data_IF_632456415371
#
_entry.id   IF_632456415371
#
_cell.length_a   1.000
_cell.length_b   1.000
_cell.length_c   1.000
_cell.angle_alpha   90.00
_cell.angle_beta   90.00
_cell.angle_gamma   90.00
#
_symmetry.space_group_name_H-M   'P 1'
#
loop_
_entity.id
_entity.type
_entity.pdbx_description
1 polymer ?
#
# COMPACT_ATOMS: atom_id res chain seq x y z
N UNK A 1 -7.84 8.49 -12.07
CA UNK A 1 -6.80 8.98 -11.36
C UNK A 1 -7.00 9.26 -10.34
N UNK A 2 -6.79 8.98 -8.78
CA UNK A 2 -6.87 9.30 -7.94
C UNK A 2 -6.38 10.28 -6.98
N UNK A 3 -5.62 11.31 -6.71
CA UNK A 3 -5.14 12.62 -6.23
C UNK A 3 -5.20 12.34 -4.76
N UNK A 4 -4.81 11.87 -3.46
CA UNK A 4 -5.70 12.09 -2.77
C UNK A 4 -4.69 11.41 -1.08
N UNK A 5 -5.61 12.03 -0.43
CA UNK A 5 -5.03 11.21 0.99
C UNK A 5 -5.72 9.99 1.67
N UNK A 6 -5.44 9.18 1.97
CA UNK A 6 -6.19 7.73 2.58
C UNK A 6 -5.69 7.64 3.78
N UNK A 7 -6.52 8.50 4.83
CA UNK A 7 -5.57 8.20 6.11
C UNK A 7 -6.72 7.78 7.20
N UNK A 8 -6.37 6.68 8.11
CA UNK A 8 -7.22 6.12 9.15
C UNK A 8 -8.29 5.21 8.33
N UNK A 9 -8.15 4.93 7.04
CA UNK A 9 -9.25 4.33 6.24
C UNK A 9 -9.45 2.34 6.44
N UNK A 10 -10.35 2.41 6.99
CA UNK A 10 -11.29 0.47 6.75
C UNK A 10 -10.83 0.06 5.35
N UNK A 11 -10.45 -0.69 4.72
CA UNK A 11 -10.82 -1.17 3.15
C UNK A 11 -10.22 -2.46 2.52
N UNK A 12 -10.52 -3.18 4.27
CA UNK A 12 -9.83 -4.62 4.37
C UNK A 12 -11.12 -5.73 3.42
N UNK A 13 -10.56 -6.33 2.20
CA UNK A 13 -11.05 -7.14 1.11
C UNK A 13 -11.46 -5.93 -0.17
N UNK A 14 -11.19 -4.54 0.16
CA UNK A 14 -11.48 -3.69 -0.89
C UNK A 14 -10.96 -4.57 -2.44
N UNK A 15 -11.77 -4.01 -3.63
CA UNK A 15 -11.71 -3.97 -4.61
C UNK A 15 -11.02 -2.88 -5.37
N UNK A 16 -9.50 -2.85 -5.55
CA UNK A 16 -8.86 -1.73 -6.34
C UNK A 16 -8.43 -1.87 -7.32
N UNK A 17 -8.91 -3.17 -8.27
CA UNK A 17 -8.28 -3.57 -9.71
C UNK A 17 -8.33 -2.35 -10.35
N UNK A 18 -7.14 -2.31 -10.97
CA UNK A 18 -6.97 -1.27 -11.85
C UNK A 18 -7.31 0.06 -11.68
N UNK A 19 -7.23 0.60 -10.61
CA UNK A 19 -7.66 1.80 -9.85
C UNK A 19 -6.00 2.64 -10.35
N UNK A 20 -6.22 3.74 -10.85
CA UNK A 20 -4.85 4.85 -10.57
C UNK A 20 -5.00 5.71 -9.60
N UNK A 21 -3.69 5.12 -8.63
CA UNK A 21 -3.73 5.70 -7.74
C UNK A 21 -2.40 7.04 -7.36
N UNK A 22 -2.17 7.57 -8.41
CA UNK A 22 -0.86 8.67 -9.12
C UNK A 22 -1.22 9.38 -7.76
N UNK A 23 -0.28 9.89 -7.04
CA UNK A 23 0.60 10.51 -6.35
C UNK A 23 -0.65 10.85 -5.10
N UNK A 24 -1.09 9.45 -4.53
CA UNK A 24 -1.68 9.53 -3.01
C UNK A 24 -0.85 8.77 -2.37
N UNK A 25 -1.02 9.61 -0.78
CA UNK A 25 -0.41 9.39 0.58
C UNK A 25 -2.21 8.35 1.22
N UNK A 26 -1.13 6.95 1.41
CA UNK A 26 -2.11 5.99 2.16
C UNK A 26 -1.41 5.82 3.13
N UNK A 27 -1.95 6.67 4.22
CA UNK A 27 -1.69 6.32 5.84
C UNK A 27 -2.88 5.80 6.52
N UNK A 28 -1.98 4.97 7.74
CA UNK A 28 -3.07 4.49 8.96
C UNK A 28 -4.09 3.42 8.15
N UNK A 29 -3.85 2.92 7.20
CA UNK A 29 -4.89 2.00 6.33
C UNK A 29 -4.95 0.38 6.02
N UNK A 30 -5.94 0.03 6.75
CA UNK A 30 -6.03 -1.62 6.45
C UNK A 30 -6.14 -1.78 5.17
N UNK A 31 -5.61 -2.19 4.90
CA UNK A 31 -5.70 -2.84 3.06
C UNK A 31 -5.56 -4.59 2.98
N UNK A 32 -6.00 -5.05 4.46
CA UNK A 32 -5.78 -6.46 4.33
C UNK A 32 -6.87 -7.46 3.40
N UNK A 33 -6.56 -8.29 2.88
CA UNK A 33 -6.78 -9.27 1.38
C UNK A 33 -7.47 -8.32 0.56
N UNK A 34 -7.07 -7.17 0.36
CA UNK A 34 -7.32 -6.24 -0.61
C UNK A 34 -6.69 -6.53 -1.77
N UNK A 35 -7.36 -6.34 -3.11
CA UNK A 35 -7.22 -7.03 -4.61
C UNK A 35 -6.17 -5.29 -5.45
N UNK A 36 -5.14 -5.47 -5.74
CA UNK A 36 -4.46 -4.26 -6.04
C UNK A 36 -3.63 -4.53 -7.21
N UNK A 37 -4.56 -5.92 -7.67
CA UNK A 37 -3.89 -5.90 -9.57
C UNK A 37 -3.97 -4.94 -10.02
N UNK A 38 -3.01 -5.04 -11.10
CA UNK A 38 -3.16 -3.78 -12.18
C UNK A 38 -2.92 -1.94 -11.33
N UNK A 39 -3.01 -2.07 -9.95
CA UNK A 39 -2.64 -0.66 -9.50
C UNK A 39 -2.22 -0.09 -10.32
N UNK A 40 -1.74 1.07 -10.75
CA UNK A 40 -0.77 2.11 -11.07
C UNK A 40 -0.90 3.62 -10.43
N UNK A 41 0.60 3.78 -10.28
CA UNK A 41 0.98 5.34 -9.69
C UNK A 41 2.18 5.26 -8.96
N UNK A 42 2.45 6.69 -8.34
CA UNK A 42 3.48 6.52 -7.42
C UNK A 42 2.79 6.74 -6.19
N UNK A 43 2.73 6.04 -5.40
CA UNK A 43 2.42 6.05 -4.08
C UNK A 43 3.33 6.49 -2.57
N UNK A 44 3.04 6.85 -1.35
CA UNK A 44 3.62 6.86 -0.33
C UNK A 44 2.32 6.05 0.53
N UNK A 45 3.18 5.22 1.35
CA UNK A 45 2.70 4.06 2.11
C UNK A 45 3.16 4.28 3.77
N UNK A 46 2.43 4.76 4.42
CA UNK A 46 2.93 4.66 5.80
C UNK A 46 1.72 3.73 6.91
N UNK A 47 2.45 3.02 7.21
CA UNK A 47 1.56 2.42 9.07
C UNK A 47 0.20 1.62 8.44
N UNK A 48 0.67 1.10 6.80
CA UNK A 48 -0.40 -0.05 5.81
C UNK A 48 -0.40 -1.07 6.51
N UNK A 49 -1.60 -1.81 6.23
CA UNK A 49 -1.34 -3.54 6.53
C UNK A 49 -1.77 -4.01 5.16
N UNK A 50 -1.15 -4.62 4.63
CA UNK A 50 -1.17 -5.25 3.25
C UNK A 50 -1.78 -6.98 3.44
N UNK A 51 -1.60 -7.53 4.92
CA UNK A 51 -1.98 -9.32 5.12
C UNK A 51 -2.48 -9.52 4.03
N UNK A 52 -2.15 -10.88 3.29
CA UNK A 52 -3.15 -11.30 2.35
C UNK A 52 -3.74 -10.67 1.18
N UNK A 53 -3.27 -9.51 1.11
CA UNK A 53 -3.86 -8.31 0.03
C UNK A 53 -2.60 -9.48 -1.30
N UNK A 54 -3.62 -9.06 -2.52
CA UNK A 54 -3.23 -9.64 -3.82
C UNK A 54 -2.71 -8.62 -4.83
N UNK A 55 -1.66 -8.78 -5.38
CA UNK A 55 -1.27 -7.91 -6.82
C UNK A 55 -0.37 -6.79 -6.48
N UNK A 56 -0.19 -6.73 -5.11
CA UNK A 56 0.82 -6.10 -4.55
C UNK A 56 2.16 -5.37 -5.14
N UNK A 57 2.65 -4.64 -5.79
CA UNK A 57 3.92 -3.93 -6.06
C UNK A 57 4.43 -3.20 -5.99
N UNK A 58 5.72 -3.81 -5.12
CA UNK A 58 6.93 -2.65 -4.48
C UNK A 58 6.84 -1.61 -5.19
N UNK A 59 6.85 -1.58 -6.67
CA UNK A 59 7.46 -0.60 -7.85
C UNK A 59 6.36 0.59 -7.57
N UNK A 60 5.14 0.32 -7.03
CA UNK A 60 4.68 1.67 -7.41
C UNK A 60 4.48 2.61 -5.70
N UNK A 61 5.04 1.95 -5.10
CA UNK A 61 5.86 2.74 -3.99
C UNK A 61 6.86 3.60 -4.01
N UNK A 62 6.88 5.16 -4.49
CA UNK A 62 7.98 5.35 -3.98
C UNK A 62 8.40 6.44 -3.18
N UNK A 63 7.67 6.03 -1.79
CA UNK A 63 7.88 6.66 -0.73
C UNK A 63 7.38 6.40 0.36
N UNK A 64 7.36 6.23 1.74
CA UNK A 64 6.89 5.79 2.77
C UNK A 64 6.80 4.71 3.49
N UNK A 65 7.43 3.44 3.03
CA UNK A 65 7.66 2.38 3.20
C UNK A 65 8.47 2.02 4.90
N UNK A 66 7.68 2.30 5.38
CA UNK A 66 7.45 2.54 7.12
C UNK A 66 6.16 1.84 7.92
N UNK A 67 6.59 1.30 8.81
CA UNK A 67 5.49 0.78 9.41
C UNK A 67 4.56 -0.54 8.51
N UNK A 68 5.13 -0.81 7.53
CA UNK A 68 4.25 -1.19 6.34
C UNK A 68 4.33 -3.17 6.47
N UNK A 69 3.10 -3.60 6.75
CA UNK A 69 3.11 -5.01 6.69
C UNK A 69 2.68 -5.15 5.32
N UNK A 70 3.25 -6.10 4.80
CA UNK A 70 3.48 -6.61 3.69
C UNK A 70 2.50 -7.78 3.12
N UNK A 71 2.26 -8.10 2.31
CA UNK A 71 0.90 -9.32 1.86
C UNK A 71 1.63 -10.66 2.51
N UNK A 72 2.78 -11.32 2.68
CA UNK A 72 3.13 -11.99 3.56
C UNK A 72 3.35 -12.27 4.54
N UNK A 73 2.73 -10.95 5.76
CA UNK A 73 3.09 -10.63 6.77
C UNK A 73 4.42 -10.10 7.12
N UNK A 74 5.22 -9.86 6.22
CA UNK A 74 6.57 -9.76 7.01
C UNK A 74 6.38 -7.99 7.04
N UNK A 75 6.65 -7.73 8.53
CA UNK A 75 6.74 -5.97 8.96
C UNK A 75 7.40 -5.28 8.88
N UNK A 76 7.53 -4.33 8.00
CA UNK A 76 9.05 -3.55 7.93
C UNK A 76 8.57 -2.26 8.80
N UNK A 77 9.82 -2.08 9.71
CA UNK A 77 9.71 -0.69 11.19
C UNK A 77 10.15 0.19 10.59
N UNK A 78 10.82 0.81 9.54
CA UNK A 78 11.43 2.14 9.10
C UNK A 78 13.17 1.61 9.40
N UNK A 79 14.08 2.36 8.60
CA UNK A 79 15.28 2.18 8.40
C UNK A 79 15.92 0.99 8.32
N UNK A 80 15.79 0.32 6.76
CA UNK A 80 17.00 -0.57 6.26
C UNK A 80 16.51 -0.52 4.92
N UNK A 81 17.08 0.38 4.51
CA UNK A 81 16.86 0.81 2.65
C UNK A 81 17.74 -0.44 1.85
N UNK A 82 18.14 -1.47 2.19
CA UNK A 82 19.04 -2.60 1.82
C UNK A 82 18.29 -3.47 0.80
N UNK A 83 17.07 -4.14 0.92
CA UNK A 83 16.66 -5.16 -0.31
C UNK A 83 15.15 -4.92 -0.08
N UNK A 84 14.45 -3.98 -0.85
CA UNK A 84 13.33 -4.24 -1.71
C UNK A 84 13.62 -4.03 -2.62
#
# INVERSE_FOLDING_TARGET
>A
MIEGILEGCNMEGASLRNAGLGDSTIGDTNLRNANLEGCSGEISMINVELTGAVGFRPSIVFAGYRKLTLPDGRFIADWQTEEI
#
